data_IF_326327424420
#
_entry.id   IF_326327424420
#
_cell.length_a   1.000
_cell.length_b   1.000
_cell.length_c   1.000
_cell.angle_alpha   90.00
_cell.angle_beta   90.00
_cell.angle_gamma   90.00
#
_symmetry.space_group_name_H-M   'P 1'
#
loop_
_entity.id
_entity.type
_entity.pdbx_description
1 polymer ?
#
# COMPACT_ATOMS: atom_id res chain seq x y z
N UNK A 1 -26.49 0.02 -1.45
CA UNK A 1 -25.62 0.78 -1.40
C UNK A 1 -24.79 -0.90 -1.03
N UNK A 2 -24.04 -1.68 -0.95
CA UNK A 2 -23.73 -2.90 -0.78
C UNK A 2 -22.44 -2.28 0.04
N UNK A 3 -22.68 -2.26 1.16
CA UNK A 3 -21.32 -2.52 2.10
C UNK A 3 -20.47 -3.42 1.64
N UNK A 4 -19.52 -2.82 0.72
CA UNK A 4 -17.86 -4.14 0.87
C UNK A 4 -17.40 -3.92 2.12
N UNK A 5 -17.60 -5.14 2.87
CA UNK A 5 -17.11 -5.49 3.92
C UNK A 5 -15.54 -5.72 3.78
N UNK A 6 -14.70 -4.25 3.44
CA UNK A 6 -13.01 -4.75 3.47
C UNK A 6 -12.88 -5.29 4.74
N UNK A 7 -12.02 -6.12 4.91
CA UNK A 7 -11.22 -6.49 6.34
C UNK A 7 -9.95 -5.96 6.00
N UNK A 8 -9.39 -4.56 6.92
CA UNK A 8 -8.13 -4.40 6.79
C UNK A 8 -7.44 -4.82 7.82
N UNK A 9 -6.10 -4.71 7.56
CA UNK A 9 -4.98 -5.55 8.61
C UNK A 9 -5.20 -4.61 9.60
N UNK A 10 -4.09 -4.89 10.91
CA UNK A 10 -3.93 -4.27 11.86
C UNK A 10 -2.97 -4.30 11.49
N UNK A 11 -1.76 -4.74 10.23
CA UNK A 11 -0.47 -4.72 10.02
C UNK A 11 -0.60 -2.93 9.25
N UNK A 12 -1.70 -2.43 8.42
CA UNK A 12 -1.81 -0.81 8.08
C UNK A 12 -0.90 -0.13 9.06
N UNK A 13 0.14 0.69 8.33
CA UNK A 13 0.92 1.60 8.83
C UNK A 13 1.80 2.79 8.18
N UNK A 14 2.00 3.46 8.27
CA UNK A 14 2.90 4.42 7.85
C UNK A 14 4.23 4.07 7.88
N UNK A 15 5.32 4.33 6.59
CA UNK A 15 6.20 4.12 6.90
C UNK A 15 7.20 5.35 5.80
N UNK A 16 7.82 5.77 6.75
CA UNK A 16 8.58 7.08 6.40
C UNK A 16 10.42 6.91 6.26
N UNK A 17 10.77 7.15 5.30
CA UNK A 17 12.39 7.12 4.92
C UNK A 17 12.61 8.18 3.95
N UNK A 18 13.94 8.61 4.14
CA UNK A 18 14.69 9.66 3.49
C UNK A 18 13.54 10.96 3.52
N UNK A 19 13.07 11.26 5.12
CA UNK A 19 12.07 12.50 4.79
C UNK A 19 10.99 12.57 4.07
N UNK A 20 10.24 11.14 3.44
CA UNK A 20 8.81 11.05 2.56
C UNK A 20 8.65 9.60 3.43
N UNK A 21 6.71 10.11 3.32
CA UNK A 21 6.19 9.57 3.93
C UNK A 21 5.11 8.57 2.71
N UNK A 22 4.51 7.18 2.71
CA UNK A 22 3.68 6.68 2.54
C UNK A 22 2.88 5.84 3.17
N UNK A 23 1.80 5.53 3.34
CA UNK A 23 1.31 4.75 4.29
C UNK A 23 0.64 2.96 3.37
N UNK A 24 0.65 2.48 3.90
CA UNK A 24 0.80 1.59 3.65
C UNK A 24 -0.65 0.49 4.15
N UNK A 25 -1.34 0.45 3.05
CA UNK A 25 -3.05 -0.20 3.10
C UNK A 25 -3.09 -1.48 2.81
N UNK A 26 -3.52 -2.35 3.58
CA UNK A 26 -3.88 -3.86 3.31
C UNK A 26 -5.26 -4.50 3.84
N UNK A 27 -5.73 -5.06 2.73
CA UNK A 27 -6.98 -4.90 3.14
C UNK A 27 -7.31 -6.45 2.18
N UNK A 28 -8.92 -6.81 2.20
CA UNK A 28 -9.25 -7.92 1.57
C UNK A 28 -10.82 -7.87 1.70
N UNK A 29 -11.54 -8.71 0.57
CA UNK A 29 -12.62 -9.01 0.38
C UNK A 29 -12.80 -9.81 1.39
N UNK A 30 -14.04 -10.57 1.44
CA UNK A 30 -14.76 -11.87 1.91
C UNK A 30 -14.12 -12.95 1.01
N UNK A 31 -13.37 -13.84 1.87
CA UNK A 31 -13.07 -15.03 0.68
C UNK A 31 -11.83 -14.80 0.22
N UNK A 32 -11.45 -13.52 0.07
CA UNK A 32 -10.24 -13.79 -1.18
C UNK A 32 -9.14 -13.09 0.00
N UNK A 33 -7.31 -12.75 -0.82
CA UNK A 33 -6.07 -12.60 -0.96
C UNK A 33 -6.33 -11.20 -0.49
N UNK A 34 -5.45 -10.86 0.49
CA UNK A 34 -5.09 -9.68 1.09
C UNK A 34 -4.14 -9.26 -0.60
N UNK A 35 -5.18 -7.87 -0.56
CA UNK A 35 -4.84 -6.29 -1.87
C UNK A 35 -3.46 -5.92 -0.60
N UNK A 36 -2.28 -5.11 -1.38
CA UNK A 36 -1.13 -4.09 -1.16
C UNK A 36 -2.13 -2.73 -1.54
N UNK A 37 -1.78 -1.91 -0.89
CA UNK A 37 -1.91 -0.37 -1.70
C UNK A 37 -0.94 0.58 -1.03
N UNK A 38 -0.19 1.10 -1.27
CA UNK A 38 0.98 2.27 -0.76
C UNK A 38 -0.21 3.83 -1.13
N UNK A 39 -0.35 4.38 -0.10
CA UNK A 39 -0.66 5.84 -0.67
C UNK A 39 0.20 6.51 -0.23
N UNK A 40 1.53 7.54 -0.90
CA UNK A 40 1.99 8.60 -1.11
C UNK A 40 1.28 9.81 -0.43
N UNK A 41 2.62 10.80 -0.37
CA UNK A 41 2.13 12.06 0.56
C UNK A 41 1.40 13.01 -0.37
N UNK A 42 1.23 12.41 -1.90
CA UNK A 42 0.05 13.59 -2.61
C UNK A 42 -1.00 12.35 -3.03
N UNK A 43 -1.60 11.66 -2.13
CA UNK A 43 -2.58 11.08 -2.51
C UNK A 43 -2.21 10.14 -3.96
N UNK A 44 -1.35 9.97 -4.22
CA UNK A 44 -1.16 9.19 -5.72
C UNK A 44 -1.50 7.50 -4.81
N UNK A 45 -1.90 6.28 -5.38
CA UNK A 45 -2.27 5.27 -5.12
C UNK A 45 -1.36 4.32 -6.06
N UNK A 46 -0.47 3.58 -5.39
CA UNK A 46 0.25 2.47 -6.25
C UNK A 46 -0.82 0.91 -5.37
N UNK A 47 -1.38 0.30 -6.27
CA UNK A 47 -1.85 -1.04 -6.07
C UNK A 47 -1.26 -2.17 -6.30
N UNK A 48 -0.96 -3.51 -5.46
CA UNK A 48 -0.18 -4.22 -6.31
C UNK A 48 -0.86 -5.31 -6.94
N UNK A 49 -1.06 -5.67 -8.33
CA UNK A 49 -1.88 -6.73 -8.94
C UNK A 49 -2.39 -8.04 -8.43
N UNK A 50 -0.92 -8.36 -7.41
CA UNK A 50 -1.05 -9.71 -6.89
C UNK A 50 -1.61 -9.72 -5.43
N UNK A 51 -2.20 -10.75 -4.85
CA UNK A 51 -2.86 -10.97 -3.78
C UNK A 51 -2.28 -12.00 -3.04
N UNK A 52 -2.05 -11.60 -1.79
CA UNK A 52 -0.89 -12.03 -0.79
C UNK A 52 -1.77 -12.83 0.04
N UNK A 53 -1.13 -13.86 0.65
CA UNK A 53 -1.60 -15.21 0.87
C UNK A 53 -2.14 -15.01 2.65
N UNK A 54 -0.93 -13.60 3.09
CA UNK A 54 -1.06 -13.49 4.65
C UNK A 54 -0.79 -11.43 4.36
N UNK A 55 -1.84 -10.73 5.21
CA UNK A 55 -0.90 -9.52 5.38
C UNK A 55 0.37 -9.18 5.74
N UNK A 56 0.95 -10.19 6.45
CA UNK A 56 2.50 -10.36 6.72
C UNK A 56 2.61 -10.20 5.07
N UNK A 57 2.82 -10.96 4.40
CA UNK A 57 3.27 -11.27 3.15
C UNK A 57 3.27 -9.95 2.60
N UNK A 58 2.07 -9.30 2.43
CA UNK A 58 1.53 -7.97 2.07
C UNK A 58 2.86 -6.91 2.39
N UNK A 59 2.56 -6.87 3.63
CA UNK A 59 3.69 -5.64 4.23
C UNK A 59 5.13 -5.87 3.65
N UNK A 60 5.38 -7.12 3.50
CA UNK A 60 6.61 -7.63 3.28
C UNK A 60 7.53 -7.27 2.07
N UNK A 61 6.15 -7.68 1.13
CA UNK A 61 6.99 -7.08 -0.06
C UNK A 61 6.77 -5.41 -0.23
N UNK A 62 5.55 -4.41 0.26
CA UNK A 62 6.09 -3.38 0.13
C UNK A 62 7.54 -2.91 0.72
N UNK A 63 7.50 -3.71 1.97
CA UNK A 63 9.22 -3.30 2.96
C UNK A 63 10.38 -3.43 1.78
N UNK A 64 9.99 -4.99 1.21
CA UNK A 64 10.96 -5.24 -0.21
C UNK A 64 11.34 -4.10 -0.99
N UNK A 65 10.28 -3.92 -1.70
CA UNK A 65 10.18 -2.74 -2.94
C UNK A 65 10.47 -1.42 -2.30
N UNK A 66 10.47 -1.11 -1.32
CA UNK A 66 11.43 0.05 -0.75
C UNK A 66 12.55 -0.17 -0.36
N UNK A 67 13.21 -1.27 0.11
CA UNK A 67 14.39 -1.57 0.27
C UNK A 67 15.00 -1.79 -1.14
N UNK A 68 14.84 -2.39 -2.25
CA UNK A 68 15.23 -2.91 -3.37
C UNK A 68 15.25 -1.28 -4.42
N UNK A 69 14.19 -0.72 -4.69
CA UNK A 69 13.92 0.13 -5.44
C UNK A 69 13.47 1.63 -5.19
N UNK A 70 13.78 1.75 -3.53
CA UNK A 70 13.52 3.04 -3.23
C UNK A 70 12.23 3.45 -2.91
N UNK A 71 12.21 4.09 -1.63
CA UNK A 71 10.76 4.78 -1.35
C UNK A 71 10.23 5.56 -2.97
N UNK A 72 10.98 6.24 -2.77
CA UNK A 72 10.90 7.49 -4.38
C UNK A 72 9.93 6.23 -5.69
N UNK A 73 10.19 5.17 -5.80
CA UNK A 73 9.58 4.59 -6.71
C UNK A 73 7.86 4.16 -6.28
N UNK A 74 7.47 4.11 -5.66
CA UNK A 74 6.33 4.39 -4.54
C UNK A 74 5.64 5.66 -4.54
N UNK A 75 6.49 6.81 -4.88
CA UNK A 75 5.73 7.85 -4.87
C UNK A 75 5.70 8.90 -6.14
N UNK A 76 4.37 9.06 -6.38
CA UNK A 76 3.97 9.47 -8.00
C UNK A 76 4.36 10.79 -7.60
N UNK A 77 3.97 11.59 -8.83
CA UNK A 77 4.15 13.13 -8.60
C UNK A 77 3.07 14.09 -7.92
N UNK A 78 3.49 15.27 -7.68
CA UNK A 78 2.31 15.96 -6.82
C UNK A 78 1.16 15.86 -7.72
N UNK A 79 0.14 16.02 -7.38
CA UNK A 79 -1.33 16.10 -7.72
C UNK A 79 -1.19 17.49 -7.93
N UNK A 80 -0.94 18.28 -8.98
CA UNK A 80 -0.85 19.78 -8.70
C UNK A 80 -0.40 20.17 -10.24
N UNK A 81 0.13 19.49 -11.36
CA UNK A 81 0.44 19.64 -12.44
C UNK A 81 -0.58 19.07 -13.53
N UNK A 82 -1.83 20.62 -13.57
CA UNK A 82 -2.99 20.61 -14.83
C UNK A 82 -2.42 22.35 -15.14
#
# INVERSE_FOLDING_TARGET
>A
MENYQLVTSPLCRSVTTDGRTIRLEIYRGPDTGWTLEAVDEFNNSTVWDDLFATDQAALDEALRTIRDEGIDSLIGPPSGVH
#
